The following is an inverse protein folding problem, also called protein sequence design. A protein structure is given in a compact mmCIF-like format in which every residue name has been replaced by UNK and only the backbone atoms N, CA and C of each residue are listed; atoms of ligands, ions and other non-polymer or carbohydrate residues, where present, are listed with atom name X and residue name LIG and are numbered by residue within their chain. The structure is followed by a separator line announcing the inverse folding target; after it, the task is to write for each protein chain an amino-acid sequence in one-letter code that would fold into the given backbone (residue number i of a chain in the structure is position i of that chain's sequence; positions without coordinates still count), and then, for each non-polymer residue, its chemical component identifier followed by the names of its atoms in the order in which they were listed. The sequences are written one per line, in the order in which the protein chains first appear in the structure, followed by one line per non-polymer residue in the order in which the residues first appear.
data_IF_541676151551
#
_entry.id   IF_541676151551
#
_cell.length_a   1.000
_cell.length_b   1.000
_cell.length_c   1.000
_cell.angle_alpha   90.00
_cell.angle_beta   90.00
_cell.angle_gamma   90.00
#
_symmetry.space_group_name_H-M   'P 1'
#
loop_
_entity.id
_entity.type
_entity.pdbx_description
1 polymer ?
#
# COMPACT_ATOMS: atom_id res chain seq x y z
N UNK A 1 -24.57 -10.11 3.50
CA UNK A 1 -23.13 -9.76 3.42
C UNK A 1 -22.29 -8.94 3.77
N UNK A 2 -22.04 -8.45 4.49
CA UNK A 2 -21.09 -7.59 5.79
C UNK A 2 -19.66 -6.87 4.44
N UNK A 3 -20.01 -5.81 4.12
CA UNK A 3 -18.51 -5.20 3.72
C UNK A 3 -17.62 -5.54 4.80
N UNK A 4 -16.18 -6.03 4.66
CA UNK A 4 -15.00 -6.51 5.73
C UNK A 4 -14.28 -5.21 5.38
N UNK A 5 -14.57 -4.09 6.27
CA UNK A 5 -13.76 -2.62 6.45
C UNK A 5 -13.38 -2.73 7.94
N UNK A 6 -12.12 -3.24 7.41
CA UNK A 6 -10.99 -3.64 8.44
C UNK A 6 -10.45 -1.70 8.79
N UNK A 7 -11.49 -1.30 10.08
CA UNK A 7 -10.84 -0.07 10.60
C UNK A 7 -10.18 -0.51 11.90
N UNK A 8 -8.98 0.35 11.71
CA UNK A 8 -8.00 0.23 12.52
C UNK A 8 -8.15 1.75 13.36
N UNK A 9 -9.25 1.67 14.35
CA UNK A 9 -9.37 2.61 15.21
C UNK A 9 -7.82 2.87 16.35
N UNK A 10 -7.40 4.36 16.05
CA UNK A 10 -5.98 4.14 16.58
C UNK A 10 -7.28 5.79 17.49
N UNK A 11 -6.87 5.35 18.89
CA UNK A 11 -7.97 6.33 19.82
C UNK A 11 -6.55 7.19 20.23
N UNK A 12 -6.58 8.43 19.80
CA UNK A 12 -5.44 9.86 20.29
C UNK A 12 -6.16 10.65 21.89
N UNK A 13 -6.23 10.16 23.22
CA UNK A 13 -5.50 11.18 23.86
C UNK A 13 -5.19 12.48 23.97
N UNK A 14 -5.94 13.63 23.60
CA UNK A 14 -5.36 14.78 23.91
C UNK A 14 -5.77 15.32 25.07
N UNK A 15 -3.89 15.68 24.77
CA UNK A 15 -3.52 16.45 26.65
C UNK A 15 -3.36 17.66 26.00
N UNK A 16 -4.21 18.78 26.38
CA UNK A 16 -4.22 20.37 25.84
C UNK A 16 -3.57 20.93 26.48
N UNK A 17 -2.34 21.79 26.14
CA UNK A 17 -1.68 22.88 26.39
C UNK A 17 -1.74 24.24 25.92
N UNK A 18 -2.31 25.06 26.54
CA UNK A 18 -2.19 25.81 26.07
C UNK A 18 -1.02 27.03 25.68
N UNK A 19 -0.34 26.86 24.47
CA UNK A 19 0.34 27.88 24.24
C UNK A 19 0.26 29.72 23.53
N UNK A 20 0.43 30.39 24.03
CA UNK A 20 0.55 32.09 23.88
C UNK A 20 0.97 31.89 22.35
N UNK A 21 0.45 31.94 21.39
CA UNK A 21 0.53 32.87 20.08
C UNK A 21 1.14 34.02 20.00
N UNK A 22 2.60 33.89 20.06
CA UNK A 22 3.28 35.68 19.29
C UNK A 22 3.23 35.51 17.75
N UNK A 23 2.06 36.26 17.14
CA UNK A 23 1.89 37.29 15.63
C UNK A 23 3.07 37.27 15.26
N UNK A 24 4.09 36.54 14.84
CA UNK A 24 5.20 36.95 13.81
C UNK A 24 4.43 36.75 12.82
N UNK A 25 4.65 37.80 11.94
CA UNK A 25 4.34 37.81 10.61
C UNK A 25 5.35 37.26 9.22
N UNK A 26 4.89 35.90 9.39
CA UNK A 26 5.86 35.30 8.07
C UNK A 26 5.72 35.91 7.14
N UNK A 27 6.44 36.71 6.16
CA UNK A 27 6.36 37.04 4.75
C UNK A 27 6.11 36.07 4.45
N UNK A 28 5.08 35.77 3.47
CA UNK A 28 4.55 34.85 2.66
C UNK A 28 5.06 34.65 1.72
N UNK A 29 6.02 33.53 0.98
CA UNK A 29 6.83 33.75 0.01
C UNK A 29 6.18 33.75 -1.29
N UNK A 30 6.42 33.95 -2.31
CA UNK A 30 5.71 34.52 -3.66
C UNK A 30 4.73 33.20 -3.81
N UNK A 31 3.76 33.25 -3.98
CA UNK A 31 2.64 31.97 -4.38
C UNK A 31 3.05 32.26 -6.17
N UNK A 32 3.35 30.91 -6.60
CA UNK A 32 3.15 30.77 -7.78
C UNK A 32 1.90 30.87 -8.55
N UNK A 33 1.82 31.21 -9.95
CA UNK A 33 0.66 31.68 -9.93
C UNK A 33 -0.08 30.49 -9.88
N UNK A 34 -1.40 30.17 -9.65
CA UNK A 34 -2.72 29.39 -9.84
C UNK A 34 -2.91 28.45 -11.42
N UNK A 35 -2.37 27.84 -11.47
CA UNK A 35 -2.90 26.54 -12.95
C UNK A 35 -3.82 26.20 -12.82
N UNK A 36 -4.23 26.26 -13.93
CA UNK A 36 -5.61 25.20 -14.13
C UNK A 36 -4.89 24.36 -15.41
N UNK A 37 -5.41 22.88 -15.08
CA UNK A 37 -5.07 21.79 -15.94
C UNK A 37 -6.08 21.52 -16.97
N UNK A 38 -6.01 21.32 -17.96
CA UNK A 38 -6.92 20.38 -19.09
C UNK A 38 -7.45 18.85 -18.80
N UNK A 39 -8.32 18.47 -19.36
CA UNK A 39 -8.82 16.84 -19.50
C UNK A 39 -7.65 16.22 -20.02
N UNK A 40 -6.66 16.74 -20.80
CA UNK A 40 -5.71 15.44 -21.00
C UNK A 40 -5.00 15.55 -20.07
N UNK A 41 -4.50 16.70 -18.85
CA UNK A 41 -3.44 16.11 -17.98
C UNK A 41 -4.11 15.22 -16.70
N UNK A 42 -5.13 14.54 -17.01
CA UNK A 42 -5.79 13.65 -16.46
C UNK A 42 -4.83 12.14 -16.45
N UNK A 43 -4.67 11.29 -15.44
CA UNK A 43 -3.74 10.08 -15.96
C UNK A 43 -4.61 9.03 -16.37
N UNK A 44 -4.11 8.51 -17.61
CA UNK A 44 -5.17 7.38 -17.77
C UNK A 44 -5.12 6.00 -17.02
N UNK A 45 -6.25 5.69 -16.97
CA UNK A 45 -6.11 4.31 -16.02
C UNK A 45 -6.80 3.11 -17.19
N UNK A 46 -6.11 1.86 -17.08
CA UNK A 46 -6.59 1.06 -17.54
C UNK A 46 -7.08 0.10 -16.57
N UNK A 47 -8.69 -0.12 -16.80
CA UNK A 47 -9.27 -1.51 -15.72
C UNK A 47 -9.13 -2.42 -16.42
N UNK A 48 -8.38 -3.35 -15.91
CA UNK A 48 -8.35 -4.90 -15.82
C UNK A 48 -9.27 -5.85 -15.09
N UNK A 49 -9.66 -5.38 -14.12
CA UNK A 49 -10.89 -6.25 -13.04
C UNK A 49 -11.02 -5.23 -12.06
N UNK A 50 -12.44 -5.35 -11.56
CA UNK A 50 -12.74 -5.03 -10.47
C UNK A 50 -12.87 -5.67 -9.17
N UNK A 51 -11.86 -4.50 -8.07
CA UNK A 51 -11.91 -5.55 -6.98
C UNK A 51 -12.79 -5.95 -6.24
N UNK A 52 -12.91 -7.00 -6.01
CA UNK A 52 -13.85 -7.64 -4.71
C UNK A 52 -13.75 -7.60 -3.41
N UNK A 53 -12.81 -7.48 -2.93
CA UNK A 53 -12.00 -7.52 -1.63
C UNK A 53 -10.36 -6.90 -1.61
N UNK A 54 -10.38 -6.46 -0.80
CA UNK A 54 -9.57 -5.07 -0.30
C UNK A 54 -9.11 -5.79 0.96
N UNK A 55 -7.54 -5.70 1.17
CA UNK A 55 -6.84 -5.75 2.39
C UNK A 55 -5.32 -4.51 2.26
N UNK A 56 -5.56 -4.07 3.27
CA UNK A 56 -4.61 -2.56 3.70
C UNK A 56 -3.43 -3.44 4.71
N UNK A 57 -2.12 -3.47 4.14
CA UNK A 57 -1.53 -3.88 5.32
C UNK A 57 -0.08 -2.54 5.06
N UNK A 58 0.25 -2.70 6.46
CA UNK A 58 1.16 -1.61 7.02
C UNK A 58 2.47 -2.03 7.02
N UNK A 59 3.13 -1.17 6.10
CA UNK A 59 4.28 -2.44 5.28
C UNK A 59 5.75 -1.32 6.56
N UNK A 60 6.30 -1.92 6.66
CA UNK A 60 7.34 -1.33 7.61
C UNK A 60 9.13 -1.57 6.73
N UNK A 61 9.77 -0.76 6.52
CA UNK A 61 10.83 -1.26 6.20
C UNK A 61 12.25 -0.05 6.90
N UNK A 62 13.37 -0.77 6.83
CA UNK A 62 14.43 0.02 7.30
C UNK A 62 15.57 -0.28 6.67
N UNK A 63 16.44 0.46 6.09
CA UNK A 63 17.58 0.41 4.65
C UNK A 63 18.40 -0.43 5.25
N UNK A 64 19.20 -0.16 6.89
CA UNK A 64 19.60 -0.86 7.77
C UNK A 64 19.32 -1.71 8.87
N UNK A 65 19.43 -2.97 8.82
CA UNK A 65 18.74 -3.62 10.13
C UNK A 65 19.32 -2.89 11.16
N UNK A 66 20.58 -2.54 11.52
CA UNK A 66 20.80 -1.85 12.77
C UNK A 66 20.33 -0.40 12.91
N UNK A 67 19.66 -0.08 11.91
CA UNK A 67 19.43 1.58 11.88
C UNK A 67 17.82 1.60 12.95
N UNK A 68 17.89 2.20 14.29
CA UNK A 68 16.73 2.71 14.32
C UNK A 68 15.41 3.51 14.02
N UNK A 69 16.12 3.94 12.35
CA UNK A 69 14.90 4.89 11.53
C UNK A 69 13.89 3.65 10.90
N UNK A 70 12.70 3.69 10.98
CA UNK A 70 11.83 2.98 9.94
C UNK A 70 11.09 3.47 9.16
N UNK A 71 10.80 3.25 8.18
CA UNK A 71 9.53 4.15 7.23
C UNK A 71 8.18 3.09 7.02
N UNK A 72 7.58 3.86 7.57
CA UNK A 72 5.84 3.06 7.42
C UNK A 72 5.08 3.82 6.16
N UNK A 73 4.60 3.19 5.13
CA UNK A 73 3.47 3.38 4.55
C UNK A 73 2.47 2.18 4.40
N UNK A 74 1.51 2.75 3.54
CA UNK A 74 -0.04 1.87 4.11
C UNK A 74 0.07 1.13 2.39
N UNK A 75 0.41 -0.09 2.01
CA UNK A 75 -0.33 -0.95 1.05
C UNK A 75 -1.90 -1.24 0.80
N UNK A 76 -1.70 -1.75 -0.36
CA UNK A 76 -3.19 -2.32 -0.72
C UNK A 76 -2.82 -3.21 -1.45
N UNK A 77 -3.34 -4.28 -1.30
CA UNK A 77 -3.95 -5.49 -2.37
C UNK A 77 -5.61 -5.41 -2.56
N UNK A 78 -5.36 -5.91 -4.05
CA UNK A 78 -6.82 -5.59 -4.48
C UNK A 78 -6.77 -7.39 -5.10
N UNK A 79 -8.38 -7.74 -4.39
CA UNK A 79 -8.42 -9.26 -5.26
C UNK A 79 -9.60 -9.15 -6.36
N UNK A 80 -9.46 -8.87 -7.47
CA UNK A 80 -10.30 -9.27 -8.33
C UNK A 80 -11.00 -10.43 -8.76
N UNK A 81 -11.63 -10.90 -9.78
CA UNK A 81 -11.72 -12.53 -10.20
C UNK A 81 -10.85 -13.09 -11.17
N UNK A 82 -10.09 -12.23 -11.72
CA UNK A 82 -8.89 -12.60 -12.78
C UNK A 82 -7.83 -11.73 -12.52
N UNK A 83 -7.75 -10.73 -11.58
CA UNK A 83 -6.60 -9.82 -11.64
C UNK A 83 -6.81 -10.02 -9.99
N UNK A 84 -5.52 -9.58 -9.47
CA UNK A 84 -4.93 -9.11 -7.81
C UNK A 84 -4.13 -8.42 -8.44
N UNK A 85 -4.36 -7.19 -7.53
CA UNK A 85 -3.25 -6.29 -7.93
C UNK A 85 -2.58 -5.84 -6.20
N UNK A 86 -1.18 -5.41 -6.01
CA UNK A 86 -0.80 -4.91 -4.96
C UNK A 86 -0.17 -3.39 -5.29
N UNK A 87 -0.21 -2.25 -4.89
CA UNK A 87 0.01 -1.19 -4.95
C UNK A 87 0.25 -0.56 -3.80
N UNK A 88 0.98 0.85 -3.49
CA UNK A 88 1.38 2.00 -2.50
C UNK A 88 -0.39 3.08 -2.45
N UNK A 89 -0.69 2.64 -1.24
CA UNK A 89 -2.02 3.34 -0.87
C UNK A 89 -2.05 4.86 -1.62
N UNK A 90 -1.07 5.14 -1.25
CA UNK A 90 -0.83 6.86 -0.48
C UNK A 90 -0.61 7.26 -2.60
N UNK A 91 -0.44 6.37 -3.22
CA UNK A 91 0.06 6.89 -4.81
C UNK A 91 -1.58 6.41 -4.88
N UNK A 92 -1.75 5.57 -5.28
CA UNK A 92 -3.29 5.43 -5.72
C UNK A 92 -4.37 6.43 -5.59
N UNK A 93 -4.41 6.66 -3.99
CA UNK A 93 -4.91 7.68 -3.66
C UNK A 93 -4.48 9.34 -4.42
N UNK A 94 -3.72 9.69 -4.52
CA UNK A 94 -2.79 10.63 -4.68
C UNK A 94 -3.68 11.20 -6.53
N UNK A 95 -3.37 9.64 -7.30
CA UNK A 95 -3.63 9.68 -8.78
C UNK A 95 -5.55 10.08 -8.67
N UNK A 96 -5.99 9.65 -7.87
CA UNK A 96 -7.28 9.52 -7.42
C UNK A 96 -7.93 10.78 -7.56
N UNK A 97 -7.27 11.74 -6.26
CA UNK A 97 -7.22 13.35 -5.97
C UNK A 97 -7.16 14.32 -7.40
N UNK A 98 -5.56 13.81 -8.05
CA UNK A 98 -6.02 14.56 -9.21
C UNK A 98 -6.63 14.35 -10.14
N UNK A 99 -7.17 13.17 -10.95
CA UNK A 99 -8.22 12.70 -11.72
C UNK A 99 -9.39 13.54 -11.63
N UNK A 100 -10.17 13.08 -10.69
CA UNK A 100 -11.00 14.02 -9.92
C UNK A 100 -10.94 15.65 -9.60
N UNK A 101 -9.84 15.76 -9.48
CA UNK A 101 -10.05 17.53 -9.23
C UNK A 101 -9.95 18.23 -10.18
N UNK A 102 -9.27 17.91 -11.50
CA UNK A 102 -8.82 18.00 -13.05
C UNK A 102 -10.55 17.79 -13.51
N UNK A 103 -11.22 16.81 -13.05
CA UNK A 103 -12.66 16.53 -14.38
C UNK A 103 -13.49 17.94 -13.46
N UNK A 104 -13.62 17.84 -12.16
CA UNK A 104 -14.16 18.97 -11.60
C UNK A 104 -13.22 20.40 -11.58
N UNK A 105 -12.47 20.73 -12.70
CA UNK A 105 -12.31 22.14 -13.01
C UNK A 105 -11.72 22.73 -12.00
N UNK A 106 -11.23 21.71 -10.60
CA UNK A 106 -10.47 22.65 -9.47
C UNK A 106 -8.80 23.32 -10.13
N UNK A 107 -8.45 24.68 -10.03
CA UNK A 107 -7.42 25.41 -9.94
C UNK A 107 -6.53 24.16 -9.13
N UNK A 108 -4.90 23.84 -9.60
CA UNK A 108 -3.63 23.36 -8.85
C UNK A 108 -3.57 24.34 -7.32
N UNK A 109 -4.06 24.95 -6.73
CA UNK A 109 -3.94 25.35 -5.51
C UNK A 109 -5.29 24.64 -4.67
N UNK A 110 -6.75 24.51 -5.04
CA UNK A 110 -7.60 24.06 -5.04
C UNK A 110 -7.48 22.20 -4.84
N UNK A 111 -6.60 21.94 -4.85
CA UNK A 111 -5.77 20.34 -4.45
C UNK A 111 -5.04 20.00 -3.93
N UNK A 112 -3.96 20.87 -3.85
CA UNK A 112 -2.82 21.04 -4.11
C UNK A 112 -2.33 20.21 -2.64
N UNK A 113 -2.81 20.67 -1.89
CA UNK A 113 -2.56 19.86 -0.50
C UNK A 113 -3.30 18.79 0.24
N UNK A 114 -4.25 18.49 -0.35
CA UNK A 114 -4.76 17.16 -0.53
C UNK A 114 -4.31 15.60 -1.52
N UNK A 115 -3.93 16.83 -2.41
CA UNK A 115 -3.09 15.89 -3.23
C UNK A 115 -1.52 15.33 -2.61
N UNK A 116 -0.88 16.58 -2.03
CA UNK A 116 0.85 16.23 -2.09
C UNK A 116 0.84 15.64 -0.30
N UNK A 117 -0.46 15.97 0.60
CA UNK A 117 -0.38 14.96 1.75
C UNK A 117 -0.45 13.80 1.12
N UNK A 118 -1.41 12.83 0.45
CA UNK A 118 -1.25 11.79 -0.13
C UNK A 118 -0.05 10.97 -0.50
N UNK A 119 0.54 12.16 -1.74
CA UNK A 119 2.01 11.51 -1.70
C UNK A 119 2.78 11.26 -0.66
N UNK A 120 3.13 12.50 0.30
CA UNK A 120 3.79 12.41 1.16
C UNK A 120 3.86 11.17 2.33
N UNK A 121 2.45 10.45 2.32
CA UNK A 121 1.96 9.46 3.12
C UNK A 121 2.57 8.01 1.99
N UNK A 122 3.27 8.73 0.84
CA UNK A 122 3.57 7.21 -0.39
C UNK A 122 5.01 7.26 -0.20
N UNK A 123 5.80 6.09 -0.67
CA UNK A 123 7.00 6.23 -0.86
C UNK A 123 6.87 5.35 -2.17
N UNK A 124 8.25 5.42 -2.99
CA UNK A 124 8.37 4.60 -3.92
C UNK A 124 8.12 3.99 -3.84
N UNK A 125 6.96 2.28 -4.20
CA UNK A 125 7.37 0.96 -4.35
C UNK A 125 6.74 0.20 -5.67
N UNK A 126 7.37 -1.04 -5.91
CA UNK A 126 6.82 -1.48 -6.81
C UNK A 126 4.91 -1.91 -7.08
N UNK A 127 4.18 -1.78 -8.45
CA UNK A 127 3.15 -1.72 -8.51
C UNK A 127 3.29 -3.05 -9.09
N UNK A 128 2.56 -4.50 -8.55
CA UNK A 128 2.15 -5.37 -8.92
C UNK A 128 0.92 -6.11 -9.34
N UNK A 129 0.77 -6.69 -10.78
CA UNK A 129 -0.40 -6.58 -11.01
C UNK A 129 -0.29 -8.35 -11.90
N UNK A 130 -1.11 -9.24 -10.72
CA UNK A 130 -1.17 -10.75 -11.11
C UNK A 130 -2.43 -10.92 -12.45
N UNK A 131 -1.92 -11.57 -13.58
CA UNK A 131 -2.93 -12.46 -14.34
C UNK A 131 -2.50 -13.53 -13.85
N UNK A 132 -3.85 -14.12 -13.07
CA UNK A 132 -4.20 -15.55 -12.94
C UNK A 132 -4.53 -16.67 -13.58
N UNK A 133 -4.51 -16.22 -14.82
CA UNK A 133 -5.44 -16.96 -15.69
C UNK A 133 -4.12 -17.31 -16.57
N UNK A 134 -3.13 -16.16 -16.50
CA UNK A 134 -2.08 -16.22 -17.57
C UNK A 134 -0.38 -17.60 -16.33
N UNK A 135 -1.37 -17.27 -15.30
CA UNK A 135 -0.07 -17.24 -14.55
C UNK A 135 1.07 -16.89 -13.99
N UNK A 136 1.32 -15.32 -14.52
CA UNK A 136 2.13 -14.08 -15.02
C UNK A 136 2.14 -13.19 -13.81
N UNK A 137 2.78 -12.52 -13.21
CA UNK A 137 2.98 -11.14 -13.03
C UNK A 137 3.61 -9.97 -13.38
N UNK A 138 3.02 -9.00 -13.79
CA UNK A 138 3.75 -7.72 -13.98
C UNK A 138 4.09 -6.97 -12.73
N UNK A 139 5.40 -6.32 -13.12
CA UNK A 139 5.93 -5.85 -11.89
C UNK A 139 6.10 -4.57 -12.93
N UNK A 140 5.91 -3.34 -12.10
CA UNK A 140 6.21 -1.88 -12.35
C UNK A 140 6.96 -1.35 -11.35
N UNK A 141 8.05 -0.72 -11.46
CA UNK A 141 9.37 -0.36 -10.33
C UNK A 141 9.89 1.02 -10.86
N UNK A 142 10.20 1.90 -10.26
CA UNK A 142 10.63 3.41 -10.31
C UNK A 142 11.72 2.71 -9.41
N UNK A 143 13.14 3.15 -10.23
CA UNK A 143 14.43 3.53 -9.41
C UNK A 143 14.77 4.83 -9.70
N UNK A 144 15.03 5.68 -9.16
CA UNK A 144 15.35 6.83 -9.49
C UNK A 144 14.52 7.55 -10.17
N UNK A 145 15.08 7.62 -11.47
CA UNK A 145 13.81 8.88 -12.39
C UNK A 145 13.13 7.74 -13.34
N UNK A 146 14.38 6.28 -13.58
CA UNK A 146 13.44 5.21 -14.60
C UNK A 146 12.46 4.55 -14.09
N UNK A 147 11.52 4.50 -15.49
CA UNK A 147 10.76 3.21 -14.99
C UNK A 147 11.17 1.89 -15.35
N UNK A 148 10.76 0.73 -14.50
CA UNK A 148 11.06 -0.29 -15.29
C UNK A 148 9.68 -1.21 -15.50
N UNK A 149 9.62 -2.33 -16.46
CA UNK A 149 8.50 -3.23 -16.24
C UNK A 149 8.85 -4.30 -16.43
N UNK A 150 8.63 -5.53 -16.31
CA UNK A 150 9.16 -6.71 -16.05
C UNK A 150 8.04 -7.87 -16.08
N UNK A 151 8.04 -8.97 -16.83
CA UNK A 151 6.92 -9.74 -16.33
C UNK A 151 7.96 -11.54 -16.16
N UNK A 152 7.27 -11.96 -14.99
CA UNK A 152 7.90 -13.00 -14.51
C UNK A 152 6.11 -14.14 -13.97
N UNK A 153 6.91 -15.56 -14.17
CA UNK A 153 5.98 -16.59 -13.82
C UNK A 153 5.57 -15.85 -12.16
N UNK A 154 4.08 -16.34 -11.77
CA UNK A 154 3.98 -16.16 -9.99
C UNK A 154 4.83 -16.43 -9.29
N UNK A 155 5.38 -16.03 -8.57
CA UNK A 155 6.22 -16.53 -7.25
C UNK A 155 5.48 -17.84 -6.64
N UNK A 156 6.28 -18.78 -6.65
CA UNK A 156 5.50 -20.28 -5.21
C UNK A 156 6.38 -19.60 -4.54
N UNK A 157 6.05 -20.40 -3.09
CA UNK A 157 6.52 -19.83 -1.90
C UNK A 157 6.87 -21.71 -1.24
N UNK A 158 7.45 -22.73 -0.83
CA UNK A 158 7.46 -23.51 -0.51
C UNK A 158 7.51 -23.36 1.01
N UNK A 159 5.95 -23.30 1.61
CA UNK A 159 5.46 -23.18 2.87
C UNK A 159 5.90 -24.14 4.30
N UNK A 160 6.27 -24.13 5.28
CA UNK A 160 6.38 -25.34 6.36
C UNK A 160 4.99 -24.85 7.68
N UNK A 161 4.58 -25.84 7.55
CA UNK A 161 3.44 -25.04 8.59
C UNK A 161 4.39 -24.89 10.22
N UNK A 162 4.07 -23.99 10.77
CA UNK A 162 4.99 -23.81 12.41
C UNK A 162 4.00 -24.06 13.32
N UNK A 163 4.04 -24.17 14.35
CA UNK A 163 3.38 -24.60 15.88
C UNK A 163 3.44 -22.84 16.26
N UNK A 164 2.25 -22.42 16.81
CA UNK A 164 1.89 -21.39 17.44
C UNK A 164 0.75 -20.68 16.87
N UNK A 165 -0.13 -20.50 17.50
CA UNK A 165 -1.30 -19.38 17.06
C UNK A 165 -1.30 -17.78 17.46
N UNK A 166 -1.76 -16.97 16.63
CA UNK A 166 -1.98 -15.58 17.07
C UNK A 166 -3.45 -15.00 16.82
N UNK A 167 -4.10 -13.44 17.29
CA UNK A 167 -5.13 -13.62 17.07
C UNK A 167 -4.66 -11.69 16.44
N UNK A 168 -4.61 -11.76 15.36
CA UNK A 168 -4.00 -10.63 14.39
C UNK A 168 -5.50 -9.73 13.91
N UNK A 169 -6.31 -8.51 13.85
CA UNK A 169 -7.58 -7.84 13.80
C UNK A 169 -8.41 -8.85 14.12
N UNK A 170 -8.37 -9.85 14.94
CA UNK A 170 -9.88 -10.38 15.28
C UNK A 170 -9.81 -11.52 14.57
N UNK A 171 -9.14 -11.92 13.62
CA UNK A 171 -8.88 -13.36 13.17
C UNK A 171 -7.76 -14.03 14.32
N UNK A 172 -8.13 -15.66 14.13
CA UNK A 172 -7.49 -17.00 14.43
C UNK A 172 -6.28 -16.86 13.31
N UNK A 173 -4.94 -16.63 13.28
CA UNK A 173 -3.93 -17.09 12.54
C UNK A 173 -3.06 -17.56 13.19
N UNK A 174 -2.43 -19.02 11.87
CA UNK A 174 -1.86 -19.78 12.08
C UNK A 174 -0.50 -19.24 11.30
N UNK A 175 0.75 -20.06 12.29
CA UNK A 175 2.40 -19.87 11.84
C UNK A 175 2.83 -20.38 10.44
N UNK A 176 3.63 -19.91 9.32
CA UNK A 176 4.13 -20.24 8.98
C UNK A 176 5.40 -20.08 8.46
N UNK A 177 6.60 -20.75 7.81
CA UNK A 177 7.77 -20.37 7.34
C UNK A 177 8.18 -20.53 6.24
N UNK A 178 9.15 -19.88 5.36
CA UNK A 178 9.54 -20.05 3.97
C UNK A 178 10.57 -19.12 3.86
N UNK A 179 11.71 -19.92 2.55
CA UNK A 179 12.90 -19.17 2.56
C UNK A 179 12.36 -18.54 1.19
N UNK A 180 12.60 -17.32 0.76
CA UNK A 180 12.25 -16.98 -0.64
C UNK A 180 13.38 -15.79 -0.43
N UNK A 181 14.07 -15.85 -2.60
CA UNK A 181 14.94 -14.75 -2.51
C UNK A 181 16.02 -14.79 -1.78
N UNK A 182 16.48 -15.88 -0.91
CA UNK A 182 18.12 -15.74 0.17
C UNK A 182 17.59 -15.24 1.44
N UNK A 183 16.24 -14.81 1.62
CA UNK A 183 15.82 -14.10 3.19
C UNK A 183 14.61 -15.52 3.27
N UNK A 184 15.02 -15.17 5.14
CA UNK A 184 13.75 -16.22 5.71
C UNK A 184 12.70 -15.80 6.09
N UNK A 185 11.62 -15.93 5.75
CA UNK A 185 10.42 -15.41 6.56
C UNK A 185 9.15 -15.93 7.28
N UNK A 186 8.78 -15.44 8.44
CA UNK A 186 7.52 -15.57 8.91
C UNK A 186 6.25 -15.31 8.58
N UNK A 187 4.99 -15.94 8.09
CA UNK A 187 4.08 -15.12 8.16
C UNK A 187 3.29 -16.25 9.10
N UNK A 188 2.00 -15.26 8.93
CA UNK A 188 0.89 -15.46 9.81
C UNK A 188 -0.46 -15.32 8.96
N UNK A 189 -1.45 -16.51 8.67
CA UNK A 189 -2.29 -16.55 7.82
C UNK A 189 -3.45 -16.97 8.71
N UNK A 190 -4.92 -16.69 8.13
CA UNK A 190 -5.74 -16.92 8.54
C UNK A 190 -7.14 -17.62 7.51
N UNK A 191 -7.54 -18.63 7.89
CA UNK A 191 -8.59 -19.17 6.82
C UNK A 191 -9.77 -18.77 7.12
N UNK A 192 -10.29 -18.17 8.04
CA UNK A 192 -11.45 -17.30 8.17
C UNK A 192 -11.58 -16.34 6.99
N UNK A 193 -10.90 -16.03 5.86
CA UNK A 193 -10.51 -15.23 5.06
C UNK A 193 -9.90 -16.11 3.46
N UNK A 194 -10.75 -16.89 2.72
CA UNK A 194 -10.33 -17.91 1.89
C UNK A 194 -9.88 -17.78 0.92
N UNK A 195 -9.04 -16.96 0.40
CA UNK A 195 -7.90 -16.04 -0.48
C UNK A 195 -6.33 -16.35 0.08
N UNK A 196 -5.70 -17.30 -0.49
CA UNK A 196 -4.38 -17.72 -0.62
C UNK A 196 -3.48 -16.83 -1.23
N UNK A 197 -4.07 -15.33 -0.58
CA UNK A 197 -2.80 -14.15 -1.09
C UNK A 197 -1.99 -13.46 -0.37
N UNK A 198 -1.51 -12.59 -0.20
CA UNK A 198 -0.49 -12.16 0.84
C UNK A 198 -0.04 -10.73 0.00
N UNK A 199 0.37 -9.99 1.06
CA UNK A 199 1.27 -9.27 0.43
C UNK A 199 2.71 -8.94 -0.43
N UNK A 200 2.86 -8.15 -1.15
CA UNK A 200 3.90 -8.31 -2.39
C UNK A 200 3.55 -9.58 -3.56
N UNK A 201 4.75 -10.30 -3.07
CA UNK A 201 5.00 -11.73 -4.06
C UNK A 201 4.77 -12.46 -3.20
N UNK A 202 4.15 -13.22 -2.25
CA UNK A 202 3.25 -13.64 -1.26
C UNK A 202 2.27 -14.90 -1.29
N UNK A 203 2.14 -15.81 -1.27
CA UNK A 203 0.91 -16.25 -1.50
C UNK A 203 1.04 -18.04 -1.08
N UNK A 204 -0.20 -18.38 -1.26
CA UNK A 204 -0.04 -20.25 -1.47
C UNK A 204 -0.46 -20.82 -0.17
N UNK A 205 -0.42 -20.19 0.88
CA UNK A 205 -1.19 -20.59 1.92
C UNK A 205 -2.94 -20.62 2.24
N UNK A 206 -3.13 -21.84 2.62
CA UNK A 206 -4.93 -22.15 2.60
C UNK A 206 -5.56 -20.69 3.34
N UNK A 207 -5.25 -19.56 3.18
CA UNK A 207 -5.91 -18.20 3.44
C UNK A 207 -5.19 -16.96 3.04
N UNK A 208 -5.83 -15.64 3.59
CA UNK A 208 -4.67 -14.50 3.74
C UNK A 208 -3.92 -14.44 4.51
N UNK A 209 -2.57 -13.98 4.35
CA UNK A 209 -1.74 -13.48 4.91
C UNK A 209 -1.70 -12.14 5.78
N UNK A 210 -2.02 -12.57 6.53
CA UNK A 210 -2.78 -11.01 7.78
C UNK A 210 -1.28 -10.53 7.98
N UNK A 211 -0.27 -11.18 8.09
CA UNK A 211 0.94 -10.42 8.57
C UNK A 211 2.44 -11.30 7.94
N UNK A 212 3.76 -10.93 7.92
CA UNK A 212 4.64 -11.50 7.26
C UNK A 212 5.62 -10.87 7.45
N UNK A 213 6.92 -11.34 7.93
CA UNK A 213 7.76 -10.95 8.22
C UNK A 213 9.32 -11.42 7.59
N UNK A 214 10.67 -10.92 7.41
CA UNK A 214 11.69 -11.26 7.61
C UNK A 214 12.27 -11.61 8.64
N UNK A 215 13.46 -12.74 9.00
CA UNK A 215 13.83 -12.92 10.37
C UNK A 215 14.94 -12.16 10.37
N UNK A 216 15.35 -11.65 9.57
CA UNK A 216 16.67 -10.60 9.68
C UNK A 216 16.67 -9.03 10.20
N UNK A 217 15.71 -8.71 11.33
CA UNK A 217 15.75 -7.41 11.79
C UNK A 217 16.42 -6.98 12.48
#
# INVERSE_FOLDING_TARGET
MKPLLLRTLFLAIGIGSLCFHSTTASAQAPQKPDKHYALSDTIALTIFDYAQYRAYYQKEYRDVPSDPKSYQWLQLLQIGSKYQGYVNYGELRADSIWNASIKAGKSRNGFHNEWSAAKDESRPDVYLLFDRNKGVLDAYDKIFINKYHYTEPIPQQQWTMAEGDSTILGYTCHKATTRFRGRDYIAWYTEEIPYPYGPYKFGGLPGLITCIYDTQR
#
